data_IF_234143945694
#
_entry.id   IF_234143945694
#
_cell.length_a   1.000
_cell.length_b   1.000
_cell.length_c   1.000
_cell.angle_alpha   90.00
_cell.angle_beta   90.00
_cell.angle_gamma   90.00
#
_symmetry.space_group_name_H-M   'P 1'
#
loop_
_entity.id
_entity.type
_entity.pdbx_description
1 polymer ?
#
# COMPACT_ATOMS: atom_id res chain seq x y z
N UNK A 1 -5.88 -17.12 -12.98
CA UNK A 1 -5.66 -17.08 -11.18
C UNK A 1 -6.35 -15.42 -10.93
N UNK A 2 -7.08 -15.52 -9.54
CA UNK A 2 -7.11 -14.18 -9.79
C UNK A 2 -6.50 -13.35 -8.28
N UNK A 3 -6.70 -12.10 -9.05
CA UNK A 3 -6.20 -10.97 -8.11
C UNK A 3 -6.55 -10.00 -7.30
N UNK A 4 -6.87 -9.94 -6.30
CA UNK A 4 -7.38 -8.55 -5.15
C UNK A 4 -6.16 -7.99 -5.09
N UNK A 5 -6.73 -6.30 -5.59
CA UNK A 5 -6.05 -5.12 -5.20
C UNK A 5 -6.58 -4.62 -3.57
N UNK A 6 -5.75 -4.97 -2.44
CA UNK A 6 -6.14 -4.99 -0.97
C UNK A 6 -5.24 -3.80 0.03
N UNK A 7 -6.22 -2.48 0.22
CA UNK A 7 -5.97 -1.46 0.58
C UNK A 7 -6.39 -0.76 2.14
N UNK A 8 -5.91 -0.17 2.83
CA UNK A 8 -6.23 0.40 3.90
C UNK A 8 -6.28 2.01 3.53
N UNK A 9 -7.44 2.06 4.52
CA UNK A 9 -7.87 4.12 4.06
C UNK A 9 -8.51 4.51 5.40
N UNK A 10 -8.11 5.88 5.27
CA UNK A 10 -8.42 6.83 5.78
C UNK A 10 -8.28 8.48 5.64
N UNK A 11 -9.48 8.75 4.92
CA UNK A 11 -9.49 10.22 4.62
C UNK A 11 -8.46 10.34 3.58
N UNK A 12 -8.83 10.02 2.19
CA UNK A 12 -7.91 9.51 1.40
C UNK A 12 -8.39 10.01 0.03
N UNK A 13 -9.77 11.06 -0.38
CA UNK A 13 -10.38 11.44 -1.02
C UNK A 13 -9.31 11.88 -2.39
N UNK A 14 -8.23 12.75 -2.12
CA UNK A 14 -7.44 13.23 -3.08
C UNK A 14 -6.63 12.33 -3.80
N UNK A 15 -6.59 11.00 -3.28
CA UNK A 15 -5.86 9.97 -3.88
C UNK A 15 -6.04 8.98 -4.16
N UNK A 16 -7.01 8.48 -3.88
CA UNK A 16 -7.76 7.44 -3.94
C UNK A 16 -8.16 6.95 -5.30
N UNK A 17 -8.85 8.06 -6.16
CA UNK A 17 -9.43 7.59 -7.58
C UNK A 17 -8.06 7.73 -8.37
N UNK A 18 -6.93 8.39 -7.64
CA UNK A 18 -5.55 7.81 -9.00
C UNK A 18 -5.19 6.72 -8.86
N UNK A 19 -5.33 6.29 -7.65
CA UNK A 19 -4.85 4.51 -7.19
C UNK A 19 -5.90 3.78 -7.95
N UNK A 20 -7.38 3.98 -7.67
CA UNK A 20 -7.72 3.12 -8.37
C UNK A 20 -8.51 2.67 -9.79
N UNK A 21 -7.61 4.53 -10.61
CA UNK A 21 -7.84 3.82 -11.96
C UNK A 21 -6.58 3.24 -12.51
N UNK A 22 -5.26 3.43 -11.73
CA UNK A 22 -4.29 2.37 -12.20
C UNK A 22 -4.28 0.71 -11.90
N UNK A 23 -5.55 0.44 -11.33
CA UNK A 23 -5.68 -0.99 -10.81
C UNK A 23 -6.67 -1.78 -11.82
N UNK A 24 -8.15 -0.52 -11.99
CA UNK A 24 -8.95 -0.96 -12.30
C UNK A 24 -9.00 -2.35 -13.73
N UNK A 25 -7.98 -1.96 -14.46
CA UNK A 25 -8.02 -2.50 -15.94
C UNK A 25 -7.51 -4.31 -15.25
N UNK A 26 -6.88 -4.79 -14.36
CA UNK A 26 -6.23 -6.09 -13.92
C UNK A 26 -6.68 -6.54 -12.48
N UNK A 27 -7.46 -6.04 -11.28
CA UNK A 27 -7.86 -6.10 -10.47
C UNK A 27 -8.91 -6.79 -10.78
N UNK A 28 -9.44 -8.02 -10.39
CA UNK A 28 -10.48 -9.17 -10.36
C UNK A 28 -11.29 -8.44 -9.27
N UNK A 29 -10.75 -8.08 -8.13
CA UNK A 29 -11.56 -7.51 -6.62
C UNK A 29 -10.42 -6.51 -6.03
N UNK A 30 -11.24 -5.72 -6.16
CA UNK A 30 -11.02 -4.80 -5.07
C UNK A 30 -11.65 -4.71 -3.35
N UNK A 31 -10.79 -4.70 -2.64
CA UNK A 31 -11.00 -4.57 -0.80
C UNK A 31 -10.46 -3.45 -0.26
N UNK A 32 -11.49 -2.99 0.12
CA UNK A 32 -10.80 -1.17 1.15
C UNK A 32 -10.86 -1.31 2.56
N UNK A 33 -10.48 -1.88 3.51
CA UNK A 33 -10.52 -1.74 4.59
C UNK A 33 -10.31 0.44 5.59
N UNK A 34 -11.11 0.36 5.41
CA UNK A 34 -11.69 1.66 5.87
C UNK A 34 -11.46 2.22 7.50
N UNK A 35 -10.94 3.12 7.89
CA UNK A 35 -11.20 3.35 9.62
C UNK A 35 -11.86 4.19 9.87
N UNK A 36 -13.07 4.77 9.26
CA UNK A 36 -13.58 5.74 9.50
C UNK A 36 -13.43 7.12 8.93
N UNK A 37 -13.33 6.75 7.65
CA UNK A 37 -13.36 8.21 6.65
C UNK A 37 -14.36 9.29 6.79
N UNK A 38 -14.01 10.34 6.88
CA UNK A 38 -15.55 11.40 7.09
C UNK A 38 -15.42 12.26 5.60
N UNK A 39 -14.39 12.32 4.80
CA UNK A 39 -14.70 12.89 3.46
C UNK A 39 -15.20 11.53 2.35
N UNK A 40 -15.01 12.41 1.42
CA UNK A 40 -15.39 11.37 0.02
C UNK A 40 -15.09 10.14 -0.21
N UNK A 41 -13.95 9.05 0.31
CA UNK A 41 -13.21 8.42 0.59
C UNK A 41 -14.45 6.95 0.17
N UNK A 42 -15.04 7.00 0.62
CA UNK A 42 -16.63 5.76 0.50
C UNK A 42 -17.32 5.98 -1.09
N UNK A 43 -17.62 7.14 -0.75
CA UNK A 43 -18.28 7.32 -2.78
C UNK A 43 -17.30 7.04 -3.66
N UNK A 44 -16.33 6.98 -3.49
CA UNK A 44 -14.77 7.19 -4.56
C UNK A 44 -14.66 5.55 -4.74
N UNK A 45 -14.60 4.79 -3.52
CA UNK A 45 -14.08 3.43 -3.40
C UNK A 45 -15.49 2.38 -4.20
N UNK A 46 -16.52 3.22 -3.71
CA UNK A 46 -18.05 2.39 -4.46
C UNK A 46 -17.95 2.60 -5.99
N UNK A 47 -17.74 4.29 -6.69
CA UNK A 47 -17.62 4.09 -8.09
C UNK A 47 -16.83 3.15 -8.69
N UNK A 48 -15.73 2.72 -8.13
CA UNK A 48 -14.69 1.98 -8.51
C UNK A 48 -15.14 0.47 -8.34
N UNK A 49 -16.28 -0.24 -7.97
CA UNK A 49 -16.92 -1.84 -7.61
C UNK A 49 -15.84 -2.09 -6.57
N UNK A 50 -15.52 -1.11 -5.58
CA UNK A 50 -14.56 -1.17 -4.34
C UNK A 50 -15.67 -1.95 -3.27
N UNK A 51 -15.32 -3.25 -2.43
CA UNK A 51 -15.79 -3.77 -1.38
C UNK A 51 -15.26 -3.15 -0.07
N UNK A 52 -16.40 -1.77 -0.15
CA UNK A 52 -15.51 -1.32 1.21
C UNK A 52 -16.26 -1.63 2.54
N UNK A 53 -15.23 -1.68 3.61
CA UNK A 53 -15.63 -2.38 5.04
C UNK A 53 -14.81 -1.36 6.14
N UNK A 54 -16.05 -0.81 6.73
CA UNK A 54 -15.31 -0.31 8.12
C UNK A 54 -14.71 -0.69 9.04
N UNK A 55 -13.66 -0.92 9.61
CA UNK A 55 -12.67 -1.09 10.17
C UNK A 55 -12.49 -0.67 11.40
N UNK A 56 -12.79 -0.30 13.07
CA UNK A 56 -12.07 0.73 13.28
C UNK A 56 -10.49 0.37 13.86
N UNK A 57 -9.65 1.07 13.64
CA UNK A 57 -8.27 1.10 13.74
C UNK A 57 -7.51 0.04 14.81
N UNK A 58 -7.27 -0.85 14.18
CA UNK A 58 -6.31 -1.98 14.67
C UNK A 58 -4.45 -1.75 14.76
N UNK A 59 -4.00 -0.71 13.89
CA UNK A 59 -2.49 -0.68 13.64
C UNK A 59 -2.46 -0.86 12.23
N UNK A 60 -1.30 -0.60 11.81
CA UNK A 60 -0.95 -0.80 10.10
C UNK A 60 -0.74 -2.24 9.89
N UNK A 61 -0.40 -3.15 10.28
CA UNK A 61 -0.24 -4.35 9.98
C UNK A 61 -1.07 -5.26 10.71
N UNK A 62 -1.81 -5.05 11.32
CA UNK A 62 -3.35 -5.98 11.35
C UNK A 62 -4.50 -4.98 10.95
N UNK A 63 -4.45 -4.03 10.43
CA UNK A 63 -5.51 -3.27 9.25
C UNK A 63 -5.24 -4.03 7.91
N UNK A 64 -4.10 -4.02 7.62
CA UNK A 64 -3.76 -4.94 6.52
C UNK A 64 -3.95 -6.04 6.29
N UNK A 65 -3.59 -6.77 7.28
CA UNK A 65 -4.02 -8.24 7.52
C UNK A 65 -5.52 -8.65 7.06
N UNK A 66 -6.33 -7.46 7.97
CA UNK A 66 -8.27 -7.27 7.96
C UNK A 66 -8.62 -7.02 6.29
N UNK A 67 -7.57 -6.59 5.40
CA UNK A 67 -7.74 -6.60 4.28
C UNK A 67 -7.62 -7.79 3.53
N UNK A 68 -6.57 -8.42 3.47
CA UNK A 68 -6.34 -9.63 3.09
C UNK A 68 -6.95 -10.96 3.39
N UNK A 69 -7.46 -10.87 4.51
CA UNK A 69 -8.49 -11.60 5.39
C UNK A 69 -9.22 -12.12 3.98
N UNK A 70 -10.32 -10.42 3.99
CA UNK A 70 -11.06 -10.23 3.17
C UNK A 70 -11.40 -10.41 2.07
N UNK A 71 -10.41 -10.98 1.46
CA UNK A 71 -9.99 -10.93 0.17
C UNK A 71 -10.43 -12.50 -0.50
N UNK A 72 -10.61 -12.46 -1.51
CA UNK A 72 -11.43 -13.97 -1.81
C UNK A 72 -9.98 -14.66 -3.09
N UNK A 73 -9.20 -13.91 -3.74
CA UNK A 73 -8.81 -13.88 -4.61
C UNK A 73 -7.26 -14.81 -4.69
N UNK A 74 -6.41 -15.23 -5.45
CA UNK A 74 -5.24 -16.54 -5.52
C UNK A 74 -4.25 -14.99 -5.06
N UNK A 75 -4.09 -14.30 -5.68
CA UNK A 75 -3.15 -13.36 -5.61
C UNK A 75 -3.22 -11.99 -4.56
N UNK A 76 -2.75 -11.44 -4.01
CA UNK A 76 -3.03 -9.82 -3.07
C UNK A 76 -1.60 -9.25 -4.01
N UNK A 77 -2.41 -7.77 -4.28
CA UNK A 77 -1.65 -6.49 -4.44
C UNK A 77 -2.01 -5.71 -3.44
N UNK A 78 -0.97 -5.90 -2.35
CA UNK A 78 -1.76 -4.88 -1.08
C UNK A 78 -0.77 -3.59 -1.44
N UNK A 79 -1.66 -2.45 -1.44
CA UNK A 79 -1.30 -1.05 -1.97
C UNK A 79 -1.61 -0.18 -1.03
N UNK A 80 -1.22 1.04 -0.60
CA UNK A 80 -1.36 2.31 -0.02
C UNK A 80 -2.51 3.33 -1.38
N UNK A 81 -3.23 3.87 -0.37
CA UNK A 81 -4.36 4.89 -1.54
C UNK A 81 -3.69 5.89 -1.86
N UNK A 82 -2.07 6.17 -1.66
CA UNK A 82 -1.61 6.90 -2.14
C UNK A 82 -0.34 6.56 -3.49
N UNK A 83 -0.63 5.56 -3.61
CA UNK A 83 -0.16 4.57 -4.55
C UNK A 83 -0.35 4.54 -5.88
N UNK A 84 0.06 4.47 -6.85
CA UNK A 84 -0.31 3.94 -8.01
C UNK A 84 0.68 3.42 -8.95
N UNK A 85 -0.06 2.49 -9.54
CA UNK A 85 0.74 1.05 -10.37
C UNK A 85 1.29 1.90 -11.82
N UNK A 86 2.34 1.78 -12.14
CA UNK A 86 2.76 2.04 -13.66
C UNK A 86 2.39 1.09 -14.34
N UNK A 87 2.02 1.15 -15.91
CA UNK A 87 1.71 0.61 -16.47
C UNK A 87 2.59 -0.61 -17.07
N UNK A 88 3.51 -0.35 -16.84
CA UNK A 88 4.88 -1.50 -17.03
C UNK A 88 4.66 -2.76 -15.96
N UNK A 89 4.61 -2.04 -14.93
CA UNK A 89 3.80 -3.02 -13.82
C UNK A 89 2.76 -3.51 -13.97
N UNK A 90 1.39 -2.93 -14.26
CA UNK A 90 0.76 -3.73 -14.28
C UNK A 90 0.46 -4.85 -15.24
N UNK A 91 1.07 -4.49 -16.90
CA UNK A 91 1.50 -5.56 -17.75
C UNK A 91 2.62 -6.52 -16.67
N UNK A 92 3.23 -6.23 -16.27
CA UNK A 92 4.44 -7.83 -15.27
C UNK A 92 3.04 -8.16 -14.47
N UNK A 93 2.12 -7.75 -13.68
CA UNK A 93 1.35 -8.38 -12.63
C UNK A 93 0.45 -9.57 -13.54
N UNK A 94 -0.37 -8.83 -14.62
CA UNK A 94 -1.31 -9.78 -15.62
C UNK A 94 -0.04 -10.86 -16.21
N UNK A 95 0.89 -10.69 -16.47
CA UNK A 95 1.83 -12.01 -16.60
C UNK A 95 2.32 -12.73 -15.26
N UNK A 96 2.50 -12.36 -14.07
CA UNK A 96 2.46 -12.88 -12.93
C UNK A 96 1.80 -13.99 -12.43
N UNK A 97 0.28 -13.43 -11.93
CA UNK A 97 -0.86 -13.80 -12.32
C UNK A 97 -1.50 -15.49 -13.78
N UNK A 98 -1.11 -15.31 -14.41
CA UNK A 98 -1.37 -16.86 -14.93
C UNK A 98 -0.10 -17.45 -14.94
N UNK A 99 1.18 -17.12 -14.73
CA UNK A 99 2.53 -18.36 -14.94
C UNK A 99 3.39 -17.78 -13.67
N UNK A 100 3.87 -18.03 -12.40
CA UNK A 100 4.61 -17.75 -11.93
C UNK A 100 5.33 -18.94 -10.99
N UNK A 101 6.67 -18.78 -10.75
CA UNK A 101 7.10 -20.11 -9.74
C UNK A 101 7.70 -19.54 -8.29
N UNK A 102 7.35 -17.97 -8.45
CA UNK A 102 7.63 -17.21 -6.51
C UNK A 102 5.97 -16.95 -6.47
N UNK A 103 6.01 -16.76 -4.95
CA UNK A 103 4.71 -16.90 -4.29
C UNK A 103 5.31 -15.48 -3.90
N UNK A 104 5.79 -14.97 -3.94
CA UNK A 104 6.09 -13.53 -3.37
C UNK A 104 6.69 -12.66 -4.17
N UNK A 105 6.49 -11.69 -4.22
CA UNK A 105 7.40 -10.16 -4.85
C UNK A 105 7.62 -8.82 -3.84
N UNK A 106 8.67 -8.66 -4.36
CA UNK A 106 9.04 -7.18 -3.48
C UNK A 106 9.02 -5.81 -5.11
N UNK A 107 8.46 -4.96 -4.95
CA UNK A 107 8.73 -4.29 -5.74
C UNK A 107 9.16 -2.49 -5.54
N UNK A 108 9.50 -2.26 -6.71
CA UNK A 108 10.59 -0.77 -7.16
C UNK A 108 9.54 0.11 -6.37
N UNK A 109 10.19 1.29 -5.38
CA UNK A 109 9.46 2.14 -5.28
C UNK A 109 9.94 3.43 -5.94
N UNK A 110 8.85 4.53 -6.49
CA UNK A 110 9.78 5.82 -7.32
C UNK A 110 8.83 7.09 -6.41
N UNK A 111 9.36 7.75 -5.27
CA UNK A 111 8.52 9.10 -4.87
C UNK A 111 8.37 9.81 -6.16
N UNK A 112 6.73 10.49 -5.83
CA UNK A 112 6.40 11.70 -6.07
C UNK A 112 5.66 12.78 -5.14
N UNK A 113 6.83 13.94 -5.11
CA UNK A 113 6.74 14.96 -4.16
C UNK A 113 6.72 15.85 -5.71
N UNK A 114 5.49 16.83 -4.90
CA UNK A 114 4.93 18.18 -5.89
C UNK A 114 4.96 17.82 -7.08
N UNK A 115 4.15 16.73 -7.62
CA UNK A 115 4.31 16.18 -9.41
C UNK A 115 5.29 15.80 -9.91
N UNK A 116 6.59 15.91 -9.27
CA UNK A 116 7.77 15.33 -9.64
C UNK A 116 8.36 13.93 -9.40
N UNK A 117 8.90 13.08 -10.30
CA UNK A 117 9.27 12.22 -9.51
C UNK A 117 10.68 11.76 -9.01
N UNK A 118 10.78 12.03 -7.93
CA UNK A 118 12.60 11.96 -6.96
C UNK A 118 13.01 10.82 -7.75
N UNK A 119 14.07 11.07 -8.25
CA UNK A 119 15.39 9.71 -8.55
C UNK A 119 16.30 9.92 -7.66
N UNK A 120 16.79 10.44 -6.88
CA UNK A 120 18.03 10.53 -6.22
C UNK A 120 18.11 10.97 -4.45
N UNK A 121 18.55 10.99 -3.83
CA UNK A 121 18.25 11.28 -2.34
C UNK A 121 17.88 10.47 -1.76
N UNK A 122 17.81 9.03 -1.72
CA UNK A 122 17.72 7.86 -1.55
C UNK A 122 15.77 7.96 -1.18
N UNK A 123 15.27 8.56 -1.75
CA UNK A 123 13.80 8.53 -1.71
C UNK A 123 13.22 7.54 -2.44
N UNK A 124 14.07 6.95 -3.59
CA UNK A 124 13.68 6.14 -4.31
C UNK A 124 14.58 4.70 -4.40
N UNK A 125 14.29 3.61 -5.58
CA UNK A 125 14.68 2.17 -5.77
C UNK A 125 14.72 1.95 -4.37
N UNK A 126 13.34 1.90 -3.18
CA UNK A 126 13.62 1.29 -2.33
C UNK A 126 12.61 -0.13 -2.83
N UNK A 127 12.87 -1.25 -2.15
CA UNK A 127 11.72 -2.54 -2.80
C UNK A 127 11.05 -2.86 -1.18
N UNK A 128 9.54 -2.76 -1.78
CA UNK A 128 8.81 -3.57 -0.07
C UNK A 128 7.81 -4.49 -1.16
N UNK A 129 7.76 -5.39 0.01
CA UNK A 129 6.94 -6.53 -0.39
C UNK A 129 5.23 -6.25 -0.92
N UNK A 130 4.60 -5.66 -2.11
CA UNK A 130 3.37 -5.80 -2.36
C UNK A 130 2.65 -6.61 -3.25
N UNK A 131 3.33 -7.55 -3.35
CA UNK A 131 2.45 -9.00 -4.50
C UNK A 131 3.05 -9.78 -3.87
N UNK A 132 1.98 -10.89 -3.90
CA UNK A 132 2.01 -12.01 -2.99
C UNK A 132 0.63 -12.89 -2.94
N UNK A 133 1.05 -14.46 -2.80
CA UNK A 133 -0.32 -15.72 -3.33
C UNK A 133 -0.65 -15.21 -0.96
N UNK A 134 -1.91 -15.42 -1.36
CA UNK A 134 -2.52 -14.99 -0.30
C UNK A 134 -2.66 -15.71 1.42
N UNK A 135 -2.30 -16.81 0.76
CA UNK A 135 -1.36 -17.60 2.35
C UNK A 135 0.02 -17.59 2.48
N UNK A 136 0.87 -17.01 1.45
CA UNK A 136 2.36 -16.61 1.63
C UNK A 136 3.42 -16.34 2.55
N UNK A 137 1.90 -15.81 3.65
CA UNK A 137 2.14 -14.78 4.71
C UNK A 137 1.84 -13.84 5.11
N UNK A 138 1.92 -12.68 6.35
CA UNK A 138 1.13 -11.79 6.61
C UNK A 138 2.04 -10.77 7.19
N UNK A 139 1.57 -9.50 7.63
CA UNK A 139 2.07 -8.34 8.15
C UNK A 139 2.14 -8.82 9.78
N UNK A 140 3.43 -7.98 10.33
CA UNK A 140 3.55 -8.14 11.67
C UNK A 140 2.43 -7.46 12.02
N UNK A 141 2.41 -7.07 13.89
CA UNK A 141 1.77 -6.49 14.51
C UNK A 141 2.34 -4.75 14.82
N UNK A 142 3.34 -4.86 14.35
CA UNK A 142 4.40 -3.57 14.79
C UNK A 142 3.62 -2.24 14.80
N UNK A 143 3.89 -1.58 15.55
CA UNK A 143 2.94 -0.52 15.37
C UNK A 143 3.62 1.20 14.40
N UNK A 144 4.63 0.95 14.24
CA UNK A 144 5.30 1.54 13.30
C UNK A 144 6.16 1.31 12.60
N UNK A 145 6.33 0.83 11.37
CA UNK A 145 7.16 -0.69 9.89
C UNK A 145 6.76 -1.45 10.39
N UNK A 146 5.54 -1.83 9.60
CA UNK A 146 5.17 -3.08 9.74
C UNK A 146 6.23 -3.42 8.63
N UNK A 147 6.16 -5.05 8.58
CA UNK A 147 6.80 -5.80 7.67
C UNK A 147 5.44 -7.33 7.56
N UNK A 148 5.75 -7.39 6.03
CA UNK A 148 5.36 -8.81 5.61
C UNK A 148 6.07 -10.18 5.66
N UNK A 149 5.82 -10.53 6.72
CA UNK A 149 6.67 -11.87 7.27
C UNK A 149 6.31 -13.22 6.36
N UNK A 150 7.52 -13.93 6.01
CA UNK A 150 6.85 -15.52 4.88
C UNK A 150 8.28 -16.09 5.15
N UNK A 151 8.39 -16.49 4.40
CA UNK A 151 9.26 -17.72 4.46
C UNK A 151 9.49 -18.56 2.66
N UNK A 152 8.89 -17.56 2.34
CA UNK A 152 9.24 -18.20 0.85
C UNK A 152 9.78 -17.40 0.43
N UNK A 153 10.61 -17.62 -0.61
CA UNK A 153 11.51 -17.16 -1.57
C UNK A 153 11.06 -15.94 -2.07
N UNK A 154 11.57 -14.55 -2.41
CA UNK A 154 11.16 -13.31 -2.61
C UNK A 154 11.74 -12.95 -4.07
N UNK A 155 10.98 -12.80 -4.95
CA UNK A 155 11.26 -11.81 -6.31
C UNK A 155 11.55 -11.01 -6.18
N UNK A 156 12.18 -10.01 -7.01
CA UNK A 156 12.02 -8.61 -7.53
C UNK A 156 11.43 -8.46 -8.78
N UNK A 157 10.74 -7.30 -8.40
CA UNK A 157 10.11 -6.39 -9.92
C UNK A 157 10.78 -4.95 -9.57
N UNK A 158 10.96 -4.74 -11.09
CA UNK A 158 12.35 -3.88 -11.38
C UNK A 158 11.33 -2.25 -11.74
N UNK A 159 9.63 -2.16 -11.95
CA UNK A 159 9.28 -1.54 -12.43
C UNK A 159 8.27 -1.18 -11.30
N UNK A 160 7.91 0.22 -11.33
CA UNK A 160 7.14 1.04 -10.21
C UNK A 160 6.25 1.13 -9.59
N UNK A 161 5.87 1.32 -8.29
CA UNK A 161 5.02 1.83 -7.72
C UNK A 161 5.25 3.25 -7.41
N UNK A 162 4.55 4.30 -7.84
CA UNK A 162 4.45 5.72 -7.96
C UNK A 162 4.27 5.91 -6.65
N UNK A 163 4.65 6.71 -5.63
CA UNK A 163 4.16 6.84 -3.87
C UNK A 163 4.44 8.59 -3.87
N UNK A 164 3.11 8.82 -3.83
CA UNK A 164 2.69 10.61 -4.16
C UNK A 164 2.52 10.59 -2.57
N UNK A 165 3.65 10.75 -2.06
CA UNK A 165 3.88 11.27 -0.89
C UNK A 165 3.46 12.54 -0.35
N UNK A 166 3.56 13.80 -1.20
CA UNK A 166 3.77 14.93 -0.74
C UNK A 166 2.76 15.64 -1.67
N UNK A 167 1.93 16.55 -1.69
CA UNK A 167 0.96 17.36 -2.77
C UNK A 167 1.67 18.55 -2.70
N UNK A 168 2.13 19.26 -1.87
CA UNK A 168 2.48 20.91 -1.96
C UNK A 168 3.15 20.81 -0.46
N UNK A 169 4.02 21.88 0.05
CA UNK A 169 5.22 21.95 0.93
C UNK A 169 3.84 22.15 2.69
N UNK A 170 2.66 22.91 1.91
CA UNK A 170 1.71 22.50 3.36
C UNK A 170 1.56 21.13 3.87
N UNK A 171 1.54 20.04 3.25
CA UNK A 171 1.26 19.02 3.33
C UNK A 171 2.32 18.20 3.77
N UNK A 172 3.27 18.62 3.15
CA UNK A 172 4.95 18.19 3.85
C UNK A 172 4.82 18.70 4.80
N UNK A 173 4.89 19.72 5.17
CA UNK A 173 5.29 19.75 7.19
C UNK A 173 3.82 19.29 7.84
N UNK A 174 2.98 19.03 7.44
CA UNK A 174 2.05 18.29 8.48
C UNK A 174 2.53 17.36 8.37
N UNK A 175 3.04 16.59 7.67
CA UNK A 175 3.11 14.92 7.68
C UNK A 175 4.46 14.95 8.48
N UNK A 176 5.30 16.08 8.06
CA UNK A 176 6.70 15.93 8.94
C UNK A 176 6.39 16.23 10.29
N UNK A 177 5.67 17.02 10.72
CA UNK A 177 5.36 17.10 12.76
C UNK A 177 4.70 16.17 12.93
N UNK A 178 4.07 15.31 12.00
CA UNK A 178 2.96 14.89 12.70
C UNK A 178 4.23 12.96 12.94
N UNK A 179 4.99 12.49 11.60
CA UNK A 179 5.99 11.23 11.86
C UNK A 179 6.84 11.69 12.92
N UNK A 180 7.41 13.07 12.87
CA UNK A 180 8.51 13.45 13.96
C UNK A 180 8.48 13.49 15.08
N UNK A 181 6.40 13.93 15.50
CA UNK A 181 6.08 13.59 16.92
C UNK A 181 6.16 11.88 17.06
N UNK A 182 5.50 11.21 16.36
CA UNK A 182 5.15 9.80 16.20
C UNK A 182 6.47 8.88 16.69
N UNK A 183 7.64 9.55 15.69
CA UNK A 183 8.96 9.09 15.97
C UNK A 183 9.54 8.94 17.84
N UNK A 184 9.56 10.24 18.06
CA UNK A 184 9.88 10.53 19.51
C UNK A 184 9.30 9.74 20.71
N UNK A 185 7.94 10.07 20.65
CA UNK A 185 7.15 9.17 21.61
C UNK A 185 7.26 7.43 21.36
N UNK A 186 7.77 7.02 20.53
CA UNK A 186 7.93 5.50 19.96
C UNK A 186 9.95 5.53 20.70
N UNK A 187 10.52 6.32 20.12
CA UNK A 187 12.04 6.68 21.06
C UNK A 187 11.99 6.55 22.42
N UNK A 188 11.08 7.12 22.92
CA UNK A 188 10.63 7.70 24.58
C UNK A 188 10.32 6.50 24.95
N UNK A 189 9.91 5.59 24.45
CA UNK A 189 8.49 4.41 25.04
C UNK A 189 9.42 3.12 24.76
N UNK A 190 10.68 3.01 24.34
CA UNK A 190 11.72 2.29 24.02
C UNK A 190 12.89 2.45 24.84
N UNK A 191 12.88 3.49 25.66
CA UNK A 191 14.00 3.89 26.29
C UNK A 191 15.00 4.69 25.92
N UNK A 192 15.23 4.86 24.59
CA UNK A 192 16.29 5.64 23.86
C UNK A 192 15.93 7.29 24.34
N UNK A 193 17.54 7.66 24.70
CA UNK A 193 17.36 8.85 24.71
C UNK A 193 18.04 9.56 23.55
N UNK A 194 17.23 10.93 23.35
CA UNK A 194 18.08 11.52 22.34
C UNK A 194 19.14 12.06 22.64
#
# INVERSE_FOLDING_TARGET
MTLTVAMITLNEEKNLERTLKSVQDFADEIVIVDSGSTDRTEEIAKKFGAKFIYQEWLGYGPQRNKAIELSTSDWILNIDADEEISPELANKIKGIKENSRYKVYKINFMSVCFNKKIRHGGWSNTYRIRLFRKNAGKYNENSVHEEFITNQEIAKLHKYIYHHSYSDLADYFEKFNKYTTLGAIEYYKKGKKA
#
